data_IF_277478847324
#
_entry.id   IF_277478847324
#
_cell.length_a   1.000
_cell.length_b   1.000
_cell.length_c   1.000
_cell.angle_alpha   90.00
_cell.angle_beta   90.00
_cell.angle_gamma   90.00
#
_symmetry.space_group_name_H-M   'P 1'
#
loop_
_entity.id
_entity.type
_entity.pdbx_description
1 polymer ?
#
# COMPACT_ATOMS: atom_id res chain seq x y z
N UNK A 1 3.66 29.05 -42.96
CA UNK A 1 3.99 27.79 -43.00
C UNK A 1 5.11 27.96 -41.98
N UNK A 2 4.33 27.20 -40.24
CA UNK A 2 5.16 26.79 -39.56
C UNK A 2 5.85 25.90 -39.53
N UNK A 3 6.40 25.41 -39.00
CA UNK A 3 7.08 24.16 -38.55
C UNK A 3 7.41 23.90 -37.43
N UNK A 4 6.30 23.40 -36.20
CA UNK A 4 6.65 23.78 -34.48
C UNK A 4 6.67 21.94 -34.65
N UNK A 5 7.94 21.49 -34.81
CA UNK A 5 8.13 20.06 -34.60
C UNK A 5 8.27 20.01 -33.00
N UNK A 6 7.48 19.25 -32.08
CA UNK A 6 7.47 18.73 -30.97
C UNK A 6 8.57 17.65 -30.95
N UNK A 7 9.79 17.56 -30.29
CA UNK A 7 10.76 16.82 -30.33
C UNK A 7 10.23 15.44 -29.81
N UNK A 8 10.84 14.10 -29.66
CA UNK A 8 9.58 13.43 -29.19
C UNK A 8 10.08 12.98 -27.61
N UNK A 9 9.76 13.27 -26.77
CA UNK A 9 9.73 12.64 -25.44
C UNK A 9 10.84 11.56 -25.30
N UNK A 10 12.01 11.57 -24.57
CA UNK A 10 12.52 10.70 -24.75
C UNK A 10 12.39 9.26 -23.73
N UNK A 11 12.40 7.99 -24.68
CA UNK A 11 11.82 7.20 -24.14
C UNK A 11 12.64 7.03 -22.51
N UNK A 12 12.30 6.81 -21.56
CA UNK A 12 12.51 5.93 -19.89
C UNK A 12 13.78 5.27 -20.52
N UNK A 13 14.67 5.39 -19.61
CA UNK A 13 15.77 4.32 -20.04
C UNK A 13 15.79 2.52 -19.89
N UNK A 14 15.83 1.80 -20.24
CA UNK A 14 15.52 0.59 -20.35
C UNK A 14 16.05 0.02 -18.71
N UNK A 15 15.03 -0.70 -17.77
CA UNK A 15 15.68 -1.02 -16.69
C UNK A 15 16.53 -1.26 -16.77
N UNK A 16 18.09 -2.22 -17.20
CA UNK A 16 18.69 -2.44 -17.51
C UNK A 16 20.05 -1.65 -17.70
N UNK A 17 20.01 -0.54 -18.27
CA UNK A 17 20.99 0.24 -18.24
C UNK A 17 20.74 1.26 -17.43
N UNK A 18 19.52 1.26 -16.46
CA UNK A 18 19.67 2.03 -15.17
C UNK A 18 19.90 1.56 -13.97
N UNK A 19 20.14 0.22 -14.26
CA UNK A 19 20.90 -0.66 -13.21
C UNK A 19 22.26 -0.94 -13.09
N UNK A 20 22.85 -0.68 -14.32
CA UNK A 20 24.52 -0.62 -15.14
C UNK A 20 24.71 0.53 -14.80
N UNK A 21 23.90 1.91 -14.48
CA UNK A 21 24.75 3.24 -13.96
C UNK A 21 25.62 3.20 -12.62
N UNK A 22 26.46 3.83 -12.90
CA UNK A 22 27.51 3.76 -11.18
C UNK A 22 26.75 4.94 -10.53
N UNK A 23 25.18 5.99 -10.72
CA UNK A 23 24.80 5.99 -8.74
C UNK A 23 24.34 4.54 -9.08
N UNK A 24 23.77 3.80 -9.66
CA UNK A 24 22.84 2.41 -8.71
C UNK A 24 24.39 1.67 -8.00
N UNK A 25 25.33 1.82 -8.41
CA UNK A 25 26.42 1.09 -8.07
C UNK A 25 26.97 1.47 -6.96
N UNK A 26 27.41 2.80 -6.78
CA UNK A 26 27.77 3.77 -5.62
C UNK A 26 26.34 3.74 -4.63
N UNK A 27 24.85 3.79 -4.84
CA UNK A 27 24.35 3.39 -3.83
C UNK A 27 24.17 2.25 -3.07
N UNK A 28 24.21 0.99 -3.67
CA UNK A 28 24.88 -0.31 -3.24
C UNK A 28 25.96 -0.25 -2.67
N UNK A 29 27.24 0.94 -2.71
CA UNK A 29 28.31 0.14 -1.84
C UNK A 29 28.53 1.01 -0.60
N UNK A 30 27.43 2.54 -0.76
CA UNK A 30 27.26 3.54 0.47
C UNK A 30 26.21 2.40 1.27
N UNK A 31 25.06 1.37 0.93
CA UNK A 31 24.47 0.72 1.57
C UNK A 31 25.00 -0.20 2.43
N UNK A 32 26.38 -0.96 1.85
CA UNK A 32 27.03 -2.10 2.27
C UNK A 32 27.86 -1.22 3.10
N UNK A 33 28.71 -0.30 3.35
CA UNK A 33 29.22 0.64 4.36
C UNK A 33 28.64 0.82 5.08
N UNK A 34 27.08 1.14 5.48
CA UNK A 34 26.51 1.54 6.33
C UNK A 34 26.19 0.35 7.17
N UNK A 35 25.28 -1.04 6.61
CA UNK A 35 25.53 -2.33 7.51
C UNK A 35 26.50 -2.32 8.00
N UNK A 36 27.85 -1.92 7.42
CA UNK A 36 29.20 -2.46 8.39
C UNK A 36 29.90 -2.06 9.12
N UNK A 37 29.63 -0.10 9.42
CA UNK A 37 29.67 0.40 9.95
C UNK A 37 28.40 1.68 10.58
N UNK A 38 27.38 1.10 11.22
CA UNK A 38 26.08 2.45 10.96
C UNK A 38 26.63 2.86 12.12
N UNK A 39 26.19 4.49 12.05
CA UNK A 39 25.90 5.60 12.82
C UNK A 39 25.42 5.74 13.80
N UNK A 40 25.34 4.40 14.66
CA UNK A 40 24.25 4.42 15.57
C UNK A 40 24.09 5.90 17.15
N UNK A 41 22.97 5.97 17.19
CA UNK A 41 22.54 6.87 18.05
C UNK A 41 23.06 6.13 19.73
N UNK A 42 23.11 6.80 20.66
CA UNK A 42 23.63 6.60 22.19
C UNK A 42 22.27 5.44 22.25
N UNK A 43 20.88 5.73 21.93
CA UNK A 43 19.91 4.79 22.56
C UNK A 43 19.95 3.49 21.83
N UNK A 44 20.99 3.28 20.91
CA UNK A 44 21.06 2.11 20.27
C UNK A 44 21.04 0.82 20.91
N UNK A 45 21.92 1.26 22.18
CA UNK A 45 22.24 0.25 23.40
C UNK A 45 21.45 -0.24 24.63
N UNK A 46 20.23 0.38 24.29
CA UNK A 46 19.14 -0.06 25.14
C UNK A 46 18.50 -1.38 24.70
N UNK A 47 17.72 -2.13 25.94
CA UNK A 47 17.07 -2.88 25.43
C UNK A 47 16.11 -3.02 24.49
N UNK A 48 16.54 -3.68 23.28
CA UNK A 48 15.08 -4.43 21.93
C UNK A 48 13.82 -4.49 22.43
N UNK A 49 13.92 -5.36 23.54
CA UNK A 49 12.33 -5.41 23.52
C UNK A 49 10.80 -4.27 23.99
N UNK A 50 11.89 -3.46 24.88
CA UNK A 50 10.68 -2.31 24.95
C UNK A 50 10.55 -1.22 24.38
N UNK A 51 11.56 -1.14 23.28
CA UNK A 51 11.82 0.08 22.77
C UNK A 51 10.87 -0.96 21.08
N UNK A 52 10.61 -2.20 20.87
CA UNK A 52 10.13 -2.63 19.67
C UNK A 52 9.00 -2.82 20.32
N UNK A 53 8.65 -3.32 20.94
CA UNK A 53 6.95 -3.66 21.97
C UNK A 53 6.14 -2.28 21.89
N UNK A 54 6.95 -0.78 22.13
CA UNK A 54 6.17 0.32 21.75
C UNK A 54 6.46 0.44 20.49
N UNK A 55 6.86 0.47 19.61
CA UNK A 55 7.22 0.74 18.33
C UNK A 55 6.15 -0.43 17.26
N UNK A 56 5.50 -1.50 17.60
CA UNK A 56 4.52 -2.38 17.05
C UNK A 56 3.32 -1.36 17.21
N UNK A 57 3.17 -1.49 18.98
CA UNK A 57 1.86 -0.54 18.94
C UNK A 57 1.33 0.78 18.47
N UNK A 58 2.82 1.67 18.43
CA UNK A 58 2.30 2.54 17.72
C UNK A 58 2.11 2.48 16.10
N UNK A 59 2.29 1.69 15.70
CA UNK A 59 2.23 0.92 14.06
C UNK A 59 0.39 0.58 14.06
N UNK A 60 0.56 -0.11 14.89
CA UNK A 60 -0.88 -1.14 14.93
C UNK A 60 -2.11 -0.26 15.52
N UNK A 61 -1.70 0.95 16.16
CA UNK A 61 -2.70 1.91 16.38
C UNK A 61 -2.86 3.28 15.46
N UNK A 62 -1.83 3.66 14.23
CA UNK A 62 -1.48 3.83 13.16
C UNK A 62 -2.47 3.32 12.20
N UNK A 63 -2.10 1.93 12.12
CA UNK A 63 -2.63 1.26 10.88
C UNK A 63 -4.23 1.15 11.00
N UNK A 64 -4.57 0.80 12.58
CA UNK A 64 -6.13 0.96 13.04
C UNK A 64 -6.81 2.25 12.51
N UNK A 65 -6.32 3.52 13.08
CA UNK A 65 -6.83 4.78 13.04
C UNK A 65 -6.89 5.03 11.34
N UNK A 66 -6.30 4.50 10.50
CA UNK A 66 -6.51 5.46 9.11
C UNK A 66 -7.29 4.05 8.58
N UNK A 67 -7.49 2.88 8.70
CA UNK A 67 -8.26 2.24 8.51
C UNK A 67 -9.90 2.79 8.59
N UNK A 68 -9.68 3.26 9.91
CA UNK A 68 -11.13 3.58 10.24
C UNK A 68 -11.40 5.30 9.56
N UNK A 69 -10.30 5.53 9.29
CA UNK A 69 -10.70 7.38 8.72
C UNK A 69 -11.41 6.52 7.55
N UNK A 70 -10.34 5.89 7.09
CA UNK A 70 -11.11 5.56 5.28
C UNK A 70 -11.95 4.89 5.15
N UNK A 71 -12.70 4.46 6.25
CA UNK A 71 -14.30 4.13 6.19
C UNK A 71 -15.20 5.59 6.33
N UNK A 72 -14.62 6.17 7.28
CA UNK A 72 -15.36 7.59 7.10
C UNK A 72 -15.61 8.22 6.12
N UNK A 73 -14.79 8.21 5.14
CA UNK A 73 -14.57 8.98 4.02
C UNK A 73 -16.21 8.45 2.83
N UNK A 74 -16.63 9.54 2.43
CA UNK A 74 -17.40 9.20 1.41
C UNK A 74 -16.75 8.61 0.37
N UNK A 75 -17.64 7.59 -0.54
CA UNK A 75 -17.54 7.47 -2.10
C UNK A 75 -16.31 7.98 -2.80
N UNK A 76 -15.53 8.06 -3.10
CA UNK A 76 -14.64 9.08 -4.47
C UNK A 76 -13.37 8.68 -4.45
N UNK A 77 -12.56 9.93 -4.93
CA UNK A 77 -10.84 9.74 -5.19
C UNK A 77 -10.16 10.41 -3.75
N UNK A 78 -11.17 10.75 -2.66
CA UNK A 78 -10.41 10.89 -1.04
C UNK A 78 -10.58 9.61 -0.42
N UNK A 79 -11.72 9.18 -0.89
CA UNK A 79 -11.63 7.35 0.05
C UNK A 79 -10.36 6.65 -0.21
N UNK A 80 -10.35 6.90 -1.81
CA UNK A 80 -9.32 5.41 -2.04
C UNK A 80 -8.14 6.07 -1.80
N UNK A 81 -7.27 7.38 -2.26
CA UNK A 81 -6.27 7.87 -1.14
C UNK A 81 -6.48 7.68 0.43
N UNK A 82 -7.75 7.73 0.60
CA UNK A 82 -7.66 7.29 2.84
C UNK A 82 -7.15 5.42 2.44
N UNK A 83 -8.02 5.21 1.73
CA UNK A 83 -7.30 3.50 2.13
C UNK A 83 -5.71 3.26 1.21
N UNK A 84 -5.49 3.90 0.36
CA UNK A 84 -4.00 4.03 0.00
C UNK A 84 -3.18 4.18 1.12
N UNK A 85 -3.42 4.87 1.80
CA UNK A 85 -2.69 5.37 2.91
C UNK A 85 -2.85 4.24 4.30
N UNK A 86 -4.09 3.81 4.57
CA UNK A 86 -4.03 2.11 5.64
C UNK A 86 -3.06 1.12 5.03
N UNK A 87 -3.16 0.98 3.89
CA UNK A 87 -2.09 -0.04 2.76
C UNK A 87 -1.05 0.31 3.20
N UNK A 88 -0.21 1.63 3.22
CA UNK A 88 1.23 2.22 3.11
C UNK A 88 1.17 1.74 4.92
N UNK A 89 0.35 1.98 5.85
CA UNK A 89 0.71 2.01 7.26
C UNK A 89 0.28 0.57 7.57
N UNK A 90 -0.11 -0.70 7.01
CA UNK A 90 -0.40 -2.13 6.98
C UNK A 90 1.10 -2.65 6.51
N UNK A 91 1.33 -2.25 5.49
CA UNK A 91 3.11 -2.60 4.94
C UNK A 91 4.00 -2.15 5.90
N UNK A 92 3.88 -0.92 6.70
CA UNK A 92 4.88 -0.43 7.66
C UNK A 92 4.78 -1.58 8.69
N UNK A 93 3.78 -1.22 9.15
CA UNK A 93 3.83 -2.31 11.04
C UNK A 93 3.84 -3.80 10.14
N UNK A 94 3.50 -4.10 9.01
CA UNK A 94 3.98 -5.38 8.66
C UNK A 94 5.67 -5.80 9.44
N UNK A 95 6.74 -5.01 7.92
CA UNK A 95 7.87 -4.98 8.46
C UNK A 95 8.24 -4.38 9.19
N UNK A 96 8.05 -3.45 10.08
CA UNK A 96 7.93 -3.49 11.97
C UNK A 96 7.50 -4.69 12.65
N UNK A 97 6.86 -5.55 12.25
CA UNK A 97 6.78 -6.66 12.96
C UNK A 97 7.90 -7.62 12.29
N UNK A 98 8.31 -7.97 11.29
CA UNK A 98 9.10 -8.81 10.82
C UNK A 98 10.79 -8.53 11.15
N UNK A 99 10.98 -7.34 11.22
CA UNK A 99 12.12 -6.77 11.72
C UNK A 99 12.20 -6.86 13.60
N UNK A 100 10.96 -7.29 14.10
CA UNK A 100 11.25 -7.11 15.48
C UNK A 100 10.99 -8.67 15.93
N UNK A 101 11.11 -9.40 14.96
CA UNK A 101 10.97 -10.90 15.11
C UNK A 101 12.12 -11.53 16.20
N UNK A 102 13.47 -11.52 15.52
CA UNK A 102 14.55 -11.80 16.23
C UNK A 102 14.68 -11.40 17.79
N UNK A 103 13.96 -10.37 18.63
CA UNK A 103 14.17 -9.84 19.55
C UNK A 103 12.56 -10.57 20.48
N UNK A 104 11.79 -10.07 19.59
CA UNK A 104 10.12 -10.73 20.46
C UNK A 104 9.44 -11.79 20.00
N UNK A 105 10.34 -12.86 18.88
CA UNK A 105 9.75 -14.17 18.83
C UNK A 105 8.43 -14.43 17.95
N UNK A 106 7.71 -15.06 18.31
CA UNK A 106 6.35 -15.81 17.97
C UNK A 106 5.38 -14.36 17.99
N UNK A 107 5.40 -13.60 18.91
CA UNK A 107 4.79 -12.79 18.79
C UNK A 107 4.72 -11.53 17.84
N UNK A 108 5.70 -11.17 17.90
CA UNK A 108 5.95 -10.19 16.31
C UNK A 108 5.94 -11.06 14.87
N UNK A 109 5.98 -12.48 15.07
CA UNK A 109 5.37 -13.24 13.68
C UNK A 109 4.10 -13.28 13.45
N UNK A 110 3.19 -13.59 14.40
CA UNK A 110 1.70 -13.40 14.76
C UNK A 110 1.87 -12.24 13.91
N UNK A 111 2.06 -10.69 14.61
CA UNK A 111 1.34 -9.62 14.24
C UNK A 111 1.86 -9.62 12.66
N UNK A 112 2.84 -9.95 11.87
CA UNK A 112 3.63 -10.26 11.19
C UNK A 112 2.38 -10.47 9.67
N UNK A 113 1.88 -11.77 10.36
CA UNK A 113 0.56 -12.79 9.45
C UNK A 113 -0.77 -11.84 9.48
N UNK A 114 -0.91 -11.05 10.41
CA UNK A 114 -2.09 -9.85 10.71
C UNK A 114 -1.93 -9.02 10.00
N UNK A 115 -1.11 -8.35 9.47
CA UNK A 115 -0.74 -7.29 8.75
C UNK A 115 -0.59 -7.65 7.23
N UNK A 116 0.20 -8.62 7.21
CA UNK A 116 0.17 -9.68 5.54
C UNK A 116 -1.19 -9.16 5.46
N UNK A 117 -2.03 -10.30 5.71
CA UNK A 117 -3.69 -10.49 5.41
C UNK A 117 -4.19 -9.20 5.43
N UNK A 118 -3.90 -7.95 5.93
CA UNK A 118 -4.78 -6.63 5.77
C UNK A 118 -4.19 -6.30 4.63
N UNK A 119 -2.73 -6.61 4.32
CA UNK A 119 -2.38 -5.57 2.98
C UNK A 119 -3.08 -6.51 1.99
N UNK A 120 -2.72 -7.86 1.60
CA UNK A 120 -3.50 -8.58 1.16
C UNK A 120 -5.12 -7.99 0.53
N UNK A 121 -5.86 -8.23 1.31
CA UNK A 121 -7.01 -7.94 1.62
C UNK A 121 -7.11 -5.94 0.58
N UNK A 122 -6.21 -5.06 1.11
CA UNK A 122 -6.22 -3.77 0.70
C UNK A 122 -5.80 -3.31 -0.76
N UNK A 123 -4.84 -4.39 -0.76
CA UNK A 123 -4.69 -5.24 -2.41
C UNK A 123 -5.28 -5.36 -3.68
N UNK A 124 -6.37 -6.53 -3.22
CA UNK A 124 -7.34 -6.63 -3.78
C UNK A 124 -8.38 -4.97 -4.27
N UNK A 125 -8.53 -4.71 -2.98
CA UNK A 125 -9.24 -3.24 -3.34
C UNK A 125 -8.94 -2.47 -4.22
N UNK A 126 -7.16 -1.97 -4.04
CA UNK A 126 -6.68 -0.54 -4.65
C UNK A 126 -6.24 -1.82 -6.34
N UNK A 127 -6.34 -3.20 -6.83
CA UNK A 127 -6.04 -3.15 -7.73
C UNK A 127 -7.84 -3.57 -8.94
N UNK A 128 -8.89 -3.68 -7.98
CA UNK A 128 -10.09 -3.16 -8.54
C UNK A 128 -10.26 -1.67 -8.60
N UNK A 129 -9.92 -0.85 -7.85
CA UNK A 129 -9.85 0.02 -8.87
C UNK A 129 -8.86 1.30 -9.88
N UNK A 130 -8.06 0.51 -9.74
CA UNK A 130 -7.15 0.16 -11.23
C UNK A 130 -7.87 -0.47 -12.01
N UNK A 131 -8.31 -1.50 -11.73
CA UNK A 131 -9.26 -2.24 -12.76
C UNK A 131 -10.47 -1.60 -13.19
N UNK A 132 -11.20 -0.87 -12.19
CA UNK A 132 -12.69 0.17 -13.00
C UNK A 132 -11.45 1.57 -13.73
N UNK A 133 -10.86 2.26 -13.25
CA UNK A 133 -10.50 3.24 -14.42
C UNK A 133 -9.91 2.65 -15.70
N UNK A 134 -9.39 1.85 -15.58
CA UNK A 134 -9.38 0.69 -16.87
C UNK A 134 -10.19 0.50 -17.73
N UNK A 135 -11.36 0.02 -16.93
CA UNK A 135 -12.51 -0.21 -17.83
C UNK A 135 -13.33 0.59 -18.69
N UNK A 136 -13.02 1.91 -17.86
CA UNK A 136 -13.77 3.44 -18.27
C UNK A 136 -13.17 3.31 -19.25
N UNK A 137 -11.75 3.45 -19.16
CA UNK A 137 -10.95 3.84 -20.45
C UNK A 137 -11.62 3.43 -22.14
N UNK A 138 -11.53 1.82 -21.36
CA UNK A 138 -11.46 0.92 -22.76
C UNK A 138 -13.08 1.04 -23.23
N UNK A 139 -14.17 1.42 -22.11
CA UNK A 139 -15.31 1.52 -22.57
C UNK A 139 -15.31 2.67 -23.20
N UNK A 140 -14.51 3.97 -23.76
CA UNK A 140 -14.45 5.18 -23.96
C UNK A 140 -14.30 4.78 -25.90
N UNK A 141 -12.80 3.81 -25.58
CA UNK A 141 -12.66 3.33 -26.64
C UNK A 141 -13.14 2.61 -27.47
N UNK A 142 -13.99 1.47 -26.56
CA UNK A 142 -14.91 0.53 -27.55
C UNK A 142 -15.91 1.55 -28.55
N UNK A 143 -16.77 2.58 -27.39
CA UNK A 143 -17.52 3.48 -28.22
C UNK A 143 -16.95 4.47 -29.46
N UNK A 144 -15.99 4.57 -29.13
CA UNK A 144 -15.01 5.67 -30.22
C UNK A 144 -14.80 4.67 -31.65
N UNK A 145 -14.77 3.29 -31.54
CA UNK A 145 -14.63 2.79 -32.60
C UNK A 145 -16.35 1.98 -32.98
N UNK A 146 -17.30 2.81 -32.44
CA UNK A 146 -18.25 1.81 -32.50
C UNK A 146 -18.83 0.47 -32.46
N UNK A 147 -18.29 0.01 -31.60
CA UNK A 147 -18.64 -1.32 -30.22
C UNK A 147 -19.20 -1.21 -29.18
N UNK A 148 -19.32 -2.16 -28.71
CA UNK A 148 -20.44 -2.12 -27.55
C UNK A 148 -19.37 -1.73 -26.19
N UNK A 149 -19.92 -0.68 -25.33
CA UNK A 149 -19.17 -0.67 -24.03
C UNK A 149 -20.20 -1.55 -22.96
N UNK A 150 -20.80 -2.19 -23.55
CA UNK A 150 -21.69 -2.99 -22.19
C UNK A 150 -20.99 -3.62 -21.82
N UNK A 151 -20.08 -5.08 -21.91
CA UNK A 151 -19.01 -6.11 -21.49
C UNK A 151 -18.19 -5.37 -20.04
N UNK A 152 -17.68 -3.86 -20.83
CA UNK A 152 -16.82 -3.14 -19.64
C UNK A 152 -17.36 -2.10 -18.32
N UNK A 153 -18.50 -2.39 -18.60
CA UNK A 153 -19.81 -1.62 -17.94
C UNK A 153 -19.94 -2.68 -16.81
N UNK A 154 -20.33 -4.01 -17.09
CA UNK A 154 -20.44 -5.58 -16.61
C UNK A 154 -19.37 -5.45 -15.75
N UNK A 155 -18.46 -5.72 -16.47
CA UNK A 155 -16.66 -5.84 -15.77
C UNK A 155 -16.47 -5.09 -14.33
N UNK A 156 -17.30 -3.79 -14.82
CA UNK A 156 -16.87 -1.98 -13.92
C UNK A 156 -17.82 -2.56 -12.47
N UNK A 157 -19.04 -2.74 -12.63
CA UNK A 157 -20.16 -3.47 -11.86
C UNK A 157 -19.53 -4.46 -11.09
N UNK A 158 -19.14 -5.49 -11.56
CA UNK A 158 -18.41 -6.69 -10.22
C UNK A 158 -17.13 -6.07 -9.63
N UNK A 159 -16.54 -4.87 -10.31
CA UNK A 159 -15.41 -4.86 -9.04
C UNK A 159 -15.24 -3.93 -8.19
N UNK A 160 -16.68 -2.75 -8.62
CA UNK A 160 -17.14 -2.38 -7.46
C UNK A 160 -17.81 -3.06 -6.34
N UNK A 161 -18.66 -4.23 -6.92
CA UNK A 161 -19.00 -5.41 -5.92
C UNK A 161 -17.86 -6.42 -5.08
N UNK A 162 -16.43 -6.46 -5.55
CA UNK A 162 -15.69 -7.32 -5.23
C UNK A 162 -15.15 -6.09 -4.22
N UNK A 163 -15.07 -4.83 -4.44
CA UNK A 163 -14.29 -3.93 -3.57
C UNK A 163 -15.52 -3.42 -2.30
N UNK A 164 -16.36 -3.86 -2.38
CA UNK A 164 -17.33 -3.74 -0.99
C UNK A 164 -16.99 -4.82 -0.55
N UNK A 165 -17.54 -6.27 -0.97
CA UNK A 165 -16.89 -7.60 -0.07
C UNK A 165 -15.36 -7.46 -0.07
N UNK A 166 -14.60 -7.05 -0.67
CA UNK A 166 -13.13 -6.81 0.66
C UNK A 166 -13.47 -6.28 1.94
N UNK A 167 -14.22 -4.93 1.90
CA UNK A 167 -14.15 -4.30 3.02
C UNK A 167 -14.66 -4.60 3.80
N UNK A 168 -15.58 -5.40 3.94
CA UNK A 168 -16.37 -6.42 4.73
C UNK A 168 -15.54 -7.44 5.54
N UNK A 169 -14.88 -8.11 4.42
CA UNK A 169 -13.88 -9.21 4.93
C UNK A 169 -12.59 -8.53 6.03
N UNK A 170 -12.51 -7.48 5.40
CA UNK A 170 -11.34 -6.64 6.10
C UNK A 170 -11.67 -6.67 7.62
N UNK A 171 -13.23 -5.73 8.01
CA UNK A 171 -14.13 -5.33 9.03
C UNK A 171 -14.00 -6.73 10.22
N UNK A 172 -14.31 -7.89 9.41
CA UNK A 172 -14.03 -9.26 10.18
C UNK A 172 -12.70 -9.65 10.87
N UNK A 173 -11.60 -9.32 9.80
CA UNK A 173 -10.11 -9.62 10.14
C UNK A 173 -10.04 -8.60 11.31
N UNK A 174 -10.03 -7.21 11.56
CA UNK A 174 -9.70 -6.10 11.94
C UNK A 174 -10.29 -6.95 14.05
N UNK A 175 -11.49 -6.89 13.50
CA UNK A 175 -12.64 -7.60 14.68
C UNK A 175 -11.54 -8.95 15.73
N UNK A 176 -11.56 -9.72 14.95
CA UNK A 176 -10.34 -10.65 14.98
C UNK A 176 -9.24 -11.00 15.64
N UNK A 177 -8.84 -9.88 15.59
CA UNK A 177 -7.20 -9.62 15.56
C UNK A 177 -7.94 -8.55 16.90
N UNK A 178 -8.96 -8.47 17.65
CA UNK A 178 -8.76 -7.11 18.66
C UNK A 178 -8.26 -5.93 18.21
N UNK A 179 -8.24 -5.53 16.64
CA UNK A 179 -7.98 -4.21 16.73
C UNK A 179 -9.45 -3.69 16.71
N UNK A 180 -9.28 -2.19 17.89
CA UNK A 180 -10.99 -1.40 18.13
C UNK A 180 -11.16 -1.50 16.66
N UNK A 181 -12.46 -1.17 16.52
CA UNK A 181 -13.22 -0.98 15.83
C UNK A 181 -13.21 0.89 15.51
N UNK A 182 -13.14 1.34 14.67
CA UNK A 182 -13.03 3.04 14.52
C UNK A 182 -14.28 3.14 15.37
N UNK A 183 -13.98 4.07 16.47
CA UNK A 183 -15.64 5.08 16.92
C UNK A 183 -16.37 5.47 15.17
N UNK A 184 -17.68 5.36 15.31
CA UNK A 184 -18.02 5.48 14.51
C UNK A 184 -18.40 6.92 14.10
N UNK A 185 -18.81 7.47 12.76
CA UNK A 185 -18.92 8.58 12.47
C UNK A 185 -19.95 9.42 13.32
N UNK A 186 -18.95 10.70 13.90
CA UNK A 186 -19.50 11.65 14.90
C UNK A 186 -20.68 12.23 14.17
N UNK A 187 -21.56 12.12 14.99
CA UNK A 187 -23.12 12.81 14.37
C UNK A 187 -23.05 14.31 14.12
#
# INVERSE_FOLDING_TARGET
DEPGGTAPNPDPPGLVPALDEHRHTALVEELTALLGDPPLLPDAHRPARPVLDRALRRERERCAGLLATARGVPEGPDRDAAWHRARRAAKRARYAAEAAEPALGRAARDEAARFRRIQDLLGDRQDGVLARETLLHLAREAEAAGESAFTHGVLHGRETARARETERVLCTVEEAYGVPPAPGPVR
#
